data_IF_864147245122
#
_entry.id   IF_864147245122
#
_cell.length_a   1.000
_cell.length_b   1.000
_cell.length_c   1.000
_cell.angle_alpha   90.00
_cell.angle_beta   90.00
_cell.angle_gamma   90.00
#
_symmetry.space_group_name_H-M   'P 1'
#
loop_
_entity.id
_entity.type
_entity.pdbx_description
1 polymer ?
#
# COMPACT_ATOMS: atom_id res chain seq x y z
N UNK A 1 -18.96 21.91 -10.55
CA UNK A 1 -18.34 20.68 -10.88
C UNK A 1 -17.06 21.91 -11.10
N UNK A 2 -15.98 21.58 -10.17
CA UNK A 2 -14.64 22.47 -10.40
C UNK A 2 -13.98 22.49 -11.73
N UNK A 3 -13.92 23.45 -12.55
CA UNK A 3 -12.94 23.52 -13.63
C UNK A 3 -11.47 22.82 -13.41
N UNK A 4 -11.35 21.94 -13.67
CA UNK A 4 -10.03 20.74 -13.96
C UNK A 4 -8.82 22.15 -14.43
N UNK A 5 -7.92 22.25 -13.63
CA UNK A 5 -7.03 23.38 -13.93
C UNK A 5 -6.37 23.17 -15.09
N UNK A 6 -6.39 24.12 -16.16
CA UNK A 6 -6.11 23.72 -17.38
C UNK A 6 -4.59 24.27 -17.44
N UNK A 7 -3.93 24.41 -16.34
CA UNK A 7 -2.72 25.12 -16.02
C UNK A 7 -1.73 24.01 -15.19
N UNK A 8 -2.67 22.76 -14.98
CA UNK A 8 -1.62 22.01 -14.10
C UNK A 8 -1.10 20.87 -15.48
N UNK A 9 0.33 21.82 -15.96
CA UNK A 9 1.02 20.46 -16.79
C UNK A 9 2.16 19.77 -15.83
N UNK A 10 1.88 18.24 -16.15
CA UNK A 10 3.16 17.70 -15.79
C UNK A 10 3.66 17.23 -17.13
N UNK A 11 5.07 17.10 -17.32
CA UNK A 11 5.68 16.49 -18.05
C UNK A 11 6.48 15.51 -17.61
N UNK A 12 6.70 14.61 -19.07
CA UNK A 12 6.78 13.18 -19.02
C UNK A 12 8.57 13.24 -19.19
N UNK A 13 9.16 13.14 -18.62
CA UNK A 13 10.81 12.51 -18.57
C UNK A 13 11.73 11.44 -18.18
N UNK A 14 12.59 10.82 -19.17
CA UNK A 14 13.20 10.01 -18.92
C UNK A 14 14.13 10.76 -18.09
N UNK A 15 14.58 10.09 -16.42
CA UNK A 15 15.31 10.99 -15.95
C UNK A 15 16.69 9.83 -15.24
N UNK A 16 17.90 10.16 -15.06
CA UNK A 16 18.91 9.29 -14.19
C UNK A 16 18.58 9.10 -13.47
N UNK A 17 18.51 8.19 -12.67
CA UNK A 17 18.09 7.15 -11.66
C UNK A 17 18.77 7.52 -10.40
N UNK A 18 19.85 8.24 -10.17
CA UNK A 18 20.81 9.03 -9.59
C UNK A 18 20.57 10.27 -8.50
N UNK A 19 19.48 11.04 -9.99
CA UNK A 19 18.93 12.29 -9.48
C UNK A 19 17.88 12.02 -8.72
N UNK A 20 16.73 11.02 -8.81
CA UNK A 20 15.87 10.68 -7.95
C UNK A 20 15.84 10.02 -6.32
N UNK A 21 15.71 11.17 -5.64
CA UNK A 21 15.89 10.91 -3.70
C UNK A 21 14.14 10.54 -3.48
N UNK A 22 14.34 10.06 -2.46
CA UNK A 22 13.58 9.00 -1.56
C UNK A 22 12.86 10.86 -0.72
N UNK A 23 11.45 10.98 -0.80
CA UNK A 23 11.12 11.82 0.39
C UNK A 23 11.16 11.02 1.76
N UNK A 24 11.87 12.47 2.17
CA UNK A 24 12.29 11.97 3.59
C UNK A 24 11.86 13.22 4.56
N UNK A 25 10.83 13.83 3.82
CA UNK A 25 10.58 15.03 4.52
C UNK A 25 11.42 16.36 4.06
N UNK A 26 12.26 15.90 3.63
CA UNK A 26 13.05 17.41 2.53
C UNK A 26 12.37 18.60 2.43
N UNK A 27 11.08 18.55 1.37
CA UNK A 27 10.66 19.20 1.37
C UNK A 27 9.66 20.44 2.29
N UNK A 28 9.57 21.39 2.53
CA UNK A 28 9.22 21.90 3.52
C UNK A 28 7.47 21.75 3.63
N UNK A 29 6.98 21.57 4.72
CA UNK A 29 5.54 21.15 5.07
C UNK A 29 4.69 19.97 4.20
N UNK A 30 6.30 19.24 2.93
CA UNK A 30 5.36 17.86 2.77
C UNK A 30 6.27 16.40 3.89
N UNK A 31 5.58 15.72 4.19
CA UNK A 31 5.82 14.74 5.31
C UNK A 31 6.60 13.85 4.06
N UNK A 32 7.46 12.78 5.14
CA UNK A 32 8.35 11.77 4.10
C UNK A 32 7.12 10.84 4.01
N UNK A 33 7.14 10.08 2.45
CA UNK A 33 6.09 8.98 1.56
C UNK A 33 5.98 7.87 3.31
N UNK A 34 4.76 8.09 3.78
CA UNK A 34 4.12 6.67 4.85
C UNK A 34 4.31 5.16 4.52
N UNK A 35 4.39 4.77 2.89
CA UNK A 35 4.20 3.60 2.51
C UNK A 35 5.54 2.78 2.77
N UNK A 36 5.30 1.51 3.26
CA UNK A 36 6.01 0.64 3.33
C UNK A 36 5.77 -0.75 2.14
N UNK A 37 6.81 -1.07 2.03
CA UNK A 37 6.93 -3.09 1.52
C UNK A 37 7.46 -3.81 2.28
N UNK A 38 7.03 -4.88 2.63
CA UNK A 38 7.64 -6.09 3.19
C UNK A 38 8.65 -6.71 1.97
N UNK A 39 9.65 -7.19 2.50
CA UNK A 39 10.70 -8.19 1.61
C UNK A 39 9.83 -8.91 0.50
N UNK A 40 9.47 -9.62 0.49
CA UNK A 40 8.10 -10.57 0.18
C UNK A 40 8.38 -9.69 -1.08
N UNK A 41 7.06 -8.98 -1.17
CA UNK A 41 6.31 -7.94 -1.92
C UNK A 41 7.31 -7.28 -2.89
N UNK A 42 8.21 -6.96 -2.25
CA UNK A 42 9.62 -6.25 -2.92
C UNK A 42 10.30 -7.03 -3.89
N UNK A 43 10.65 -8.04 -3.70
CA UNK A 43 11.03 -9.55 -4.47
C UNK A 43 9.89 -9.68 -5.38
N UNK A 44 8.39 -9.85 -5.02
CA UNK A 44 7.46 -10.12 -6.53
C UNK A 44 7.73 -8.79 -7.05
N UNK A 45 7.90 -7.55 -6.73
CA UNK A 45 7.80 -6.68 -7.97
C UNK A 45 9.06 -6.58 -8.54
N UNK A 46 10.26 -6.74 -8.30
CA UNK A 46 11.55 -7.17 -9.07
C UNK A 46 11.10 -8.22 -10.01
N UNK A 47 10.56 -9.25 -9.78
CA UNK A 47 10.22 -10.50 -10.48
C UNK A 47 9.45 -9.70 -11.61
N UNK A 48 8.26 -8.84 -11.36
CA UNK A 48 7.40 -8.50 -12.10
C UNK A 48 7.87 -7.15 -13.09
N UNK A 49 8.63 -6.76 -12.78
CA UNK A 49 9.73 -5.65 -13.53
C UNK A 49 10.31 -6.17 -15.03
N UNK A 50 11.48 -7.47 -14.36
CA UNK A 50 12.00 -8.76 -14.99
C UNK A 50 11.18 -9.18 -16.30
N UNK A 51 10.10 -9.68 -15.74
CA UNK A 51 9.41 -10.34 -16.60
C UNK A 51 8.75 -9.32 -17.77
N UNK A 52 7.80 -8.38 -17.71
CA UNK A 52 7.56 -7.13 -18.43
C UNK A 52 8.24 -5.95 -18.21
N UNK A 53 8.95 -5.64 -18.98
CA UNK A 53 10.02 -4.91 -18.68
C UNK A 53 8.99 -3.46 -19.34
N UNK A 54 8.94 -3.71 -20.71
CA UNK A 54 7.54 -2.78 -20.90
C UNK A 54 6.95 -1.75 -20.40
N UNK A 55 6.25 -2.40 -19.01
CA UNK A 55 5.63 -2.21 -17.84
C UNK A 55 6.42 -0.39 -17.35
N UNK A 56 7.65 -0.51 -17.86
CA UNK A 56 8.21 0.47 -16.62
C UNK A 56 7.75 2.03 -17.85
N UNK A 57 7.40 1.77 -18.93
CA UNK A 57 6.69 2.62 -19.62
C UNK A 57 5.22 3.09 -19.04
N UNK A 58 4.79 2.46 -18.61
CA UNK A 58 2.90 2.09 -18.50
C UNK A 58 2.83 2.29 -17.21
N UNK A 59 3.98 2.41 -16.17
CA UNK A 59 3.97 3.26 -14.67
C UNK A 59 5.45 3.79 -14.09
N UNK A 60 4.96 5.05 -14.78
CA UNK A 60 5.98 6.32 -14.41
C UNK A 60 5.98 6.70 -12.99
N UNK A 61 7.37 6.92 -12.56
CA UNK A 61 7.76 7.87 -11.23
C UNK A 61 6.90 8.83 -11.36
N UNK A 62 6.18 9.24 -10.19
CA UNK A 62 5.88 11.00 -9.86
C UNK A 62 6.93 11.90 -8.94
N UNK A 63 7.11 12.91 -9.47
CA UNK A 63 8.62 13.25 -9.12
C UNK A 63 8.52 14.79 -8.81
N UNK A 64 8.82 15.45 -7.67
CA UNK A 64 8.98 16.81 -7.75
C UNK A 64 10.21 17.41 -7.86
N UNK A 65 10.85 18.66 -8.92
CA UNK A 65 11.87 19.22 -8.56
C UNK A 65 12.09 19.63 -7.20
N UNK A 66 13.27 19.54 -7.15
CA UNK A 66 13.47 20.51 -5.27
C UNK A 66 15.70 20.30 -4.98
N UNK A 67 15.79 21.26 -5.17
CA UNK A 67 17.29 21.97 -4.87
C UNK A 67 17.94 20.45 -5.80
N UNK A 68 17.74 20.92 -7.52
CA UNK A 68 18.83 20.13 -8.16
C UNK A 68 18.33 18.85 -8.30
N UNK A 69 17.42 18.66 -7.28
CA UNK A 69 17.09 16.81 -7.40
C UNK A 69 15.48 16.27 -7.99
N UNK A 70 15.31 15.32 -7.92
CA UNK A 70 13.50 15.09 -8.33
C UNK A 70 13.62 14.24 -6.99
N UNK A 71 12.22 14.63 -6.09
CA UNK A 71 11.96 13.90 -4.73
C UNK A 71 10.72 13.24 -5.11
N UNK A 72 10.82 12.04 -5.22
CA UNK A 72 10.14 10.63 -5.17
C UNK A 72 8.83 11.14 -4.57
N UNK A 73 7.56 11.32 -5.26
CA UNK A 73 6.24 11.35 -4.37
C UNK A 73 5.35 10.40 -4.31
N UNK A 74 5.71 9.43 -5.43
CA UNK A 74 4.80 8.10 -5.91
C UNK A 74 5.25 7.23 -6.81
N UNK A 75 6.19 6.06 -6.35
CA UNK A 75 6.46 4.72 -6.88
C UNK A 75 8.01 4.74 -6.64
N UNK A 76 8.13 5.31 -4.95
CA UNK A 76 9.72 5.02 -4.44
C UNK A 76 9.93 3.61 -4.62
N UNK A 77 9.28 2.09 -4.00
CA UNK A 77 9.82 1.22 -4.42
C UNK A 77 9.67 0.72 -5.72
N UNK A 78 9.11 1.20 -6.83
CA UNK A 78 9.84 0.82 -8.58
C UNK A 78 10.77 1.86 -8.64
N UNK A 79 11.12 2.90 -8.06
CA UNK A 79 12.25 3.55 -8.11
C UNK A 79 13.23 2.87 -7.94
N UNK A 80 13.51 2.28 -5.92
CA UNK A 80 14.12 1.07 -5.66
C UNK A 80 14.79 0.00 -6.41
N UNK A 81 13.58 -0.61 -6.91
CA UNK A 81 13.64 -1.45 -7.71
C UNK A 81 14.71 -2.00 -9.03
N UNK A 82 13.84 -0.55 -9.42
CA UNK A 82 14.62 -0.28 -10.99
C UNK A 82 16.38 -0.27 -10.73
N UNK A 83 16.80 0.10 -9.07
CA UNK A 83 18.16 0.46 -9.27
C UNK A 83 18.54 -0.79 -8.97
N UNK A 84 17.87 -1.49 -8.05
CA UNK A 84 18.66 -2.54 -8.04
C UNK A 84 18.80 -3.60 -8.63
N UNK A 85 17.97 -3.60 -10.33
CA UNK A 85 18.60 -4.22 -11.25
C UNK A 85 19.26 -3.68 -12.24
N UNK A 86 19.44 -2.72 -12.00
CA UNK A 86 20.42 -2.00 -12.68
C UNK A 86 20.45 -0.96 -13.68
N UNK A 87 19.36 -0.67 -13.70
CA UNK A 87 18.46 0.67 -14.64
C UNK A 87 19.17 1.74 -14.51
N UNK A 88 19.52 2.34 -15.19
CA UNK A 88 20.08 3.87 -15.55
C UNK A 88 19.25 5.02 -15.22
N UNK A 89 18.50 4.46 -15.67
CA UNK A 89 16.89 5.78 -16.02
C UNK A 89 15.63 5.31 -15.79
N UNK A 90 14.87 6.09 -15.60
CA UNK A 90 13.64 5.71 -14.88
C UNK A 90 12.52 6.70 -16.31
N UNK A 91 11.80 6.32 -16.39
CA UNK A 91 10.75 7.38 -16.79
C UNK A 91 9.81 7.87 -15.78
N UNK A 92 9.75 9.18 -15.89
CA UNK A 92 8.85 10.40 -14.55
C UNK A 92 8.08 11.15 -14.73
N UNK A 93 7.01 11.36 -14.42
CA UNK A 93 5.93 12.26 -14.19
C UNK A 93 6.53 13.80 -13.44
N UNK A 94 7.22 14.52 -14.24
CA UNK A 94 7.50 15.49 -13.30
C UNK A 94 6.47 16.68 -13.24
N UNK A 95 6.10 16.92 -11.80
CA UNK A 95 5.32 17.89 -11.04
C UNK A 95 5.75 19.39 -11.35
N UNK A 96 4.68 20.08 -11.66
CA UNK A 96 5.50 21.88 -11.86
C UNK A 96 5.79 22.44 -10.60
N UNK A 97 7.24 23.08 -10.32
CA UNK A 97 7.55 23.36 -9.70
C UNK A 97 6.79 24.56 -8.75
N UNK A 98 6.03 24.92 -8.54
CA UNK A 98 4.96 26.03 -8.19
C UNK A 98 3.95 25.22 -7.26
N UNK A 99 3.85 23.95 -7.63
CA UNK A 99 2.58 23.09 -6.88
C UNK A 99 3.11 22.97 -5.35
N UNK A 100 1.98 23.74 -4.56
CA UNK A 100 1.82 23.59 -3.32
C UNK A 100 2.25 22.99 -2.51
N UNK A 101 2.77 22.98 -1.20
CA UNK A 101 2.98 21.79 -0.48
C UNK A 101 1.97 21.07 -0.13
N UNK A 102 0.54 21.42 0.43
CA UNK A 102 -0.66 20.99 0.38
C UNK A 102 -1.08 19.95 0.07
N UNK A 103 -0.99 20.62 -1.76
CA UNK A 103 -1.24 19.07 -3.16
C UNK A 103 -0.15 18.62 -3.26
N UNK A 104 1.25 18.45 -2.82
CA UNK A 104 1.99 17.74 -2.72
C UNK A 104 1.56 16.40 -1.80
N UNK A 105 1.50 16.69 -0.45
CA UNK A 105 0.87 15.81 0.23
C UNK A 105 -0.49 15.47 0.63
N UNK A 106 -1.30 16.06 -1.09
CA UNK A 106 -2.60 15.23 -1.04
C UNK A 106 -2.51 14.18 -2.07
N UNK A 107 -1.32 14.47 -2.68
CA UNK A 107 -0.66 13.74 -3.87
C UNK A 107 -0.10 12.03 -3.81
N UNK A 108 0.47 12.53 -2.77
CA UNK A 108 0.99 11.55 -1.88
C UNK A 108 -0.18 10.38 -1.55
N UNK A 109 -0.84 10.99 -0.56
CA UNK A 109 -1.55 9.85 -0.11
C UNK A 109 -2.60 9.17 -1.03
N UNK A 110 -3.09 10.06 -2.26
CA UNK A 110 -4.06 9.44 -2.72
C UNK A 110 -3.02 8.23 -3.89
N UNK A 111 -1.82 8.54 -4.30
CA UNK A 111 -1.01 7.88 -5.25
C UNK A 111 -1.10 6.43 -4.35
N UNK A 112 -0.84 6.25 -2.70
CA UNK A 112 -0.66 5.57 -1.76
C UNK A 112 -2.11 5.02 -1.70
N UNK A 113 -3.50 5.19 -2.23
CA UNK A 113 -4.78 4.70 -2.12
C UNK A 113 -4.95 4.44 -3.11
N UNK A 114 -5.57 2.72 -2.82
CA UNK A 114 -5.73 1.50 -4.09
C UNK A 114 -7.68 1.76 -4.04
N UNK A 115 -7.94 2.83 -5.06
CA UNK A 115 -9.26 2.75 -5.17
C UNK A 115 -10.29 1.70 -5.84
N UNK A 116 -10.71 1.05 -5.39
CA UNK A 116 -11.31 -0.09 -6.07
C UNK A 116 -10.47 -1.72 -5.35
N UNK A 117 -11.75 -2.93 -5.69
CA UNK A 117 -10.90 -4.18 -5.56
C UNK A 117 -10.76 -5.03 -6.62
N UNK A 118 -10.61 -5.83 -6.70
CA UNK A 118 -10.57 -7.30 -7.34
C UNK A 118 -12.25 -7.98 -7.48
N UNK A 119 -13.10 -7.93 -8.15
CA UNK A 119 -14.02 -9.13 -8.79
C UNK A 119 -13.28 -10.42 -9.10
N UNK A 120 -13.29 -11.13 -7.80
CA UNK A 120 -12.56 -12.19 -7.49
C UNK A 120 -13.42 -13.10 -8.23
N UNK A 121 -14.25 -13.22 -8.62
CA UNK A 121 -15.73 -14.15 -9.46
C UNK A 121 -15.00 -14.10 -10.65
N UNK A 122 -15.47 -12.51 -11.28
CA UNK A 122 -14.28 -12.39 -12.57
C UNK A 122 -12.72 -12.36 -12.88
N UNK A 123 -12.27 -12.29 -11.89
CA UNK A 123 -10.97 -13.08 -11.86
C UNK A 123 -10.52 -14.60 -12.29
N UNK A 124 -11.67 -15.20 -11.67
CA UNK A 124 -11.53 -16.82 -11.47
C UNK A 124 -12.30 -17.34 -13.04
N UNK A 125 -12.94 -16.42 -13.56
CA UNK A 125 -13.72 -17.09 -14.89
C UNK A 125 -13.11 -16.73 -15.83
N UNK A 126 -11.75 -15.50 -15.72
CA UNK A 126 -11.09 -15.16 -17.26
C UNK A 126 -9.92 -14.78 -17.13
N UNK A 127 -9.27 -15.45 -15.75
CA UNK A 127 -7.96 -15.61 -15.67
C UNK A 127 -7.26 -16.75 -15.41
N UNK A 128 -6.27 -17.33 -15.32
CA UNK A 128 -6.00 -18.61 -14.73
C UNK A 128 -5.55 -18.54 -13.34
N UNK A 129 -5.33 -19.43 -12.68
CA UNK A 129 -4.65 -19.32 -11.63
C UNK A 129 -3.34 -19.18 -11.05
N UNK A 130 -2.60 -20.34 -12.27
CA UNK A 130 -1.22 -19.92 -12.79
C UNK A 130 -0.91 -18.67 -13.00
N UNK A 131 -1.41 -17.77 -14.11
CA UNK A 131 -0.93 -16.95 -14.85
C UNK A 131 -1.17 -15.61 -13.87
N UNK A 132 -1.87 -15.52 -12.56
CA UNK A 132 -2.32 -14.27 -12.27
C UNK A 132 -0.98 -15.03 -10.81
N UNK A 133 -0.76 -15.78 -10.30
CA UNK A 133 0.29 -16.37 -9.75
C UNK A 133 1.83 -15.90 -10.25
N UNK A 134 1.76 -15.95 -11.63
CA UNK A 134 3.09 -15.90 -12.83
C UNK A 134 3.42 -14.33 -12.17
N UNK A 135 2.05 -13.61 -12.67
CA UNK A 135 2.27 -12.55 -12.51
C UNK A 135 2.54 -11.77 -11.35
N UNK A 136 2.58 -12.10 -9.95
CA UNK A 136 2.39 -11.66 -9.13
C UNK A 136 1.55 -10.78 -8.53
N UNK A 137 0.42 -11.61 -8.72
CA UNK A 137 -1.15 -11.12 -7.97
C UNK A 137 -1.65 -11.40 -7.44
N UNK A 138 -0.71 -11.93 -5.62
CA UNK A 138 -0.67 -12.62 -4.53
C UNK A 138 -2.03 -13.69 -4.47
N UNK A 139 -1.37 -14.74 -4.46
CA UNK A 139 -2.28 -16.06 -3.97
C UNK A 139 -3.59 -15.49 -2.67
N UNK A 140 -3.19 -14.40 -2.00
CA UNK A 140 -4.39 -14.01 -1.12
C UNK A 140 -5.33 -13.65 -1.67
N UNK A 141 -5.57 -13.72 -3.32
CA UNK A 141 -6.91 -13.48 -4.02
C UNK A 141 -7.89 -15.20 -4.14
N UNK A 142 -6.44 -16.01 -3.87
CA UNK A 142 -7.33 -17.62 -4.27
C UNK A 142 -7.31 -18.25 -3.24
N UNK A 143 -6.81 -18.08 -1.84
CA UNK A 143 -7.38 -18.53 -0.23
C UNK A 143 -8.08 -17.68 -0.39
N UNK A 144 -9.81 -18.13 -0.96
CA UNK A 144 -10.82 -17.84 -0.17
C UNK A 144 -10.28 -17.75 1.14
N UNK A 145 -10.95 -16.22 1.94
CA UNK A 145 -10.98 -16.18 3.14
C UNK A 145 -12.34 -17.31 3.59
N UNK A 146 -11.94 -18.43 4.33
CA UNK A 146 -13.07 -18.97 4.54
C UNK A 146 -14.29 -18.15 4.23
N UNK A 147 -15.34 -18.37 4.35
CA UNK A 147 -16.88 -17.47 4.58
C UNK A 147 -16.75 -17.67 5.74
N UNK A 148 -16.81 -16.55 6.83
CA UNK A 148 -16.74 -16.74 8.20
C UNK A 148 -18.04 -17.72 8.34
N UNK A 149 -17.65 -18.97 8.59
CA UNK A 149 -18.77 -20.48 8.47
C UNK A 149 -19.78 -19.69 9.59
N UNK A 150 -21.12 -19.32 8.87
CA UNK A 150 -22.19 -18.96 8.93
C UNK A 150 -22.12 -19.37 10.91
N UNK A 151 -21.61 -18.44 11.78
CA UNK A 151 -21.27 -18.49 13.19
C UNK A 151 -23.03 -18.95 13.28
N UNK A 152 -23.25 -20.11 13.20
CA UNK A 152 -24.57 -20.44 13.99
C UNK A 152 -24.31 -20.36 15.31
N UNK A 153 -24.03 -19.21 16.16
CA UNK A 153 -24.49 -19.26 17.81
C UNK A 153 -23.35 -19.29 18.63
N UNK A 154 -21.80 -19.19 18.58
CA UNK A 154 -21.56 -18.92 19.80
C UNK A 154 -19.97 -18.51 19.04
N UNK A 155 -20.05 -17.14 19.69
CA UNK A 155 -18.95 -16.78 19.20
C UNK A 155 -17.90 -17.16 20.20
N UNK A 156 -16.40 -17.87 19.42
CA UNK A 156 -15.56 -18.40 20.59
C UNK A 156 -14.94 -18.05 21.64
N UNK A 157 -15.41 -16.66 22.17
CA UNK A 157 -15.08 -16.16 23.25
C UNK A 157 -15.39 -16.64 24.59
N UNK A 158 -17.11 -16.96 24.19
CA UNK A 158 -17.84 -17.30 25.30
C UNK A 158 -17.40 -18.58 26.26
N UNK A 159 -16.64 -19.23 25.89
CA UNK A 159 -16.24 -20.50 26.44
C UNK A 159 -15.00 -20.12 27.45
N UNK A 160 -14.47 -19.06 27.21
CA UNK A 160 -13.00 -18.66 27.89
C UNK A 160 -13.46 -17.36 28.89
N UNK A 161 -14.36 -16.79 29.00
CA UNK A 161 -15.22 -15.60 30.08
C UNK A 161 -15.23 -16.40 31.25
N UNK A 162 -14.50 -15.67 31.83
CA UNK A 162 -14.45 -16.29 33.53
C UNK A 162 -15.68 -15.31 34.31
N UNK A 163 -16.96 -16.04 34.62
CA UNK A 163 -18.10 -15.54 34.92
C UNK A 163 -17.94 -14.53 36.40
N UNK A 164 -16.65 -14.30 37.17
CA UNK A 164 -15.90 -13.59 38.13
C UNK A 164 -16.08 -11.86 37.67
N UNK A 165 -15.94 -12.01 36.50
CA UNK A 165 -15.33 -10.58 35.96
C UNK A 165 -16.42 -9.73 34.40
N UNK A 166 -16.29 -8.80 35.31
CA UNK A 166 -17.17 -7.91 34.38
C UNK A 166 -16.39 -7.57 32.70
N UNK A 167 -16.81 -8.05 31.84
CA UNK A 167 -16.83 -7.75 30.65
C UNK A 167 -16.90 -6.60 29.71
N UNK A 168 -16.50 -5.87 28.68
CA UNK A 168 -16.79 -5.32 27.93
C UNK A 168 -16.14 -5.48 26.09
N UNK A 169 -16.96 -6.13 25.12
CA UNK A 169 -16.48 -6.45 24.15
C UNK A 169 -16.72 -5.28 23.13
N UNK A 170 -16.40 -5.06 22.74
CA UNK A 170 -16.18 -3.61 21.18
C UNK A 170 -15.73 -4.35 20.18
N UNK A 171 -16.97 -4.06 19.11
CA UNK A 171 -16.38 -5.17 17.87
C UNK A 171 -16.08 -3.85 16.91
N UNK A 172 -15.20 -3.79 15.96
CA UNK A 172 -15.33 -3.20 15.18
C UNK A 172 -15.13 -3.39 13.37
N UNK A 173 -15.59 -2.84 12.72
CA UNK A 173 -16.41 -3.65 11.27
C UNK A 173 -15.11 -3.35 10.29
N UNK A 174 -13.79 -1.85 11.01
CA UNK A 174 -12.92 -1.10 10.29
C UNK A 174 -11.75 -0.74 10.76
N UNK A 175 -10.65 -0.87 10.36
CA UNK A 175 -9.21 -0.17 11.16
C UNK A 175 -9.23 1.07 11.50
N UNK A 176 -10.22 2.30 11.20
CA UNK A 176 -10.47 3.56 11.61
C UNK A 176 -10.78 3.50 13.26
N UNK A 177 -11.95 2.80 13.16
CA UNK A 177 -13.00 3.12 14.28
C UNK A 177 -12.24 2.14 15.63
N UNK A 178 -11.33 1.10 15.04
CA UNK A 178 -10.34 0.41 16.42
C UNK A 178 -9.35 1.29 16.42
N UNK A 179 -8.75 2.23 15.95
CA UNK A 179 -7.83 2.99 16.02
C UNK A 179 -8.26 4.27 16.68
N UNK A 180 -9.45 4.50 16.70
CA UNK A 180 -9.94 5.98 17.32
C UNK A 180 -10.21 5.18 18.54
N UNK A 181 -10.95 4.24 18.80
CA UNK A 181 -11.16 3.85 20.43
C UNK A 181 -10.06 3.28 21.08
N UNK A 182 -8.66 2.63 20.16
CA UNK A 182 -7.39 2.52 20.92
C UNK A 182 -6.72 3.78 21.23
N UNK A 183 -6.96 5.19 20.55
CA UNK A 183 -6.28 6.09 21.27
C UNK A 183 -7.42 6.29 22.46
N UNK A 184 -8.56 6.83 22.16
CA UNK A 184 -9.61 7.32 23.27
C UNK A 184 -10.16 6.61 24.55
N UNK A 185 -9.65 5.26 24.38
CA UNK A 185 -9.40 4.64 25.32
C UNK A 185 -8.28 4.18 26.14
N UNK A 186 -6.70 4.81 25.48
CA UNK A 186 -5.74 3.95 25.64
C UNK A 186 -5.11 2.66 25.65
N UNK A 187 -5.85 2.20 24.82
CA UNK A 187 -6.15 1.03 24.99
C UNK A 187 -3.90 0.28 24.17
N UNK A 188 -3.33 -0.10 25.20
CA UNK A 188 -2.38 -1.27 24.49
C UNK A 188 -2.69 -2.30 23.99
N UNK A 189 -1.85 -2.75 22.56
CA UNK A 189 -1.77 -3.91 22.20
C UNK A 189 -1.07 -5.11 23.26
N UNK A 190 -2.25 -5.58 23.51
CA UNK A 190 -1.72 -6.55 24.14
C UNK A 190 -1.64 -8.36 22.65
N UNK A 191 -0.67 -8.70 22.77
CA UNK A 191 -0.43 -9.75 22.24
C UNK A 191 -1.33 -10.94 22.86
N UNK A 192 -2.41 -11.66 22.30
CA UNK A 192 -2.69 -13.16 22.47
C UNK A 192 -1.81 -13.92 23.10
N UNK A 193 -1.64 -14.37 23.59
CA UNK A 193 -1.11 -15.88 24.12
C UNK A 193 -1.80 -16.71 23.75
N UNK A 194 -1.62 -17.32 22.63
CA UNK A 194 -2.27 -18.45 22.05
C UNK A 194 -1.75 -19.74 22.94
N UNK A 195 -2.52 -20.06 24.12
CA UNK A 195 -1.98 -21.14 25.10
C UNK A 195 -2.05 -22.31 23.93
N UNK A 196 -1.61 -23.35 23.33
CA UNK A 196 -1.10 -24.06 23.02
C UNK A 196 -0.98 -25.28 24.22
N UNK A 197 -2.44 -26.02 24.38
CA UNK A 197 -2.22 -27.11 25.08
C UNK A 197 -1.99 -28.24 24.19
N UNK A 198 -0.83 -28.48 25.01
CA UNK A 198 -0.56 -29.64 24.17
C UNK A 198 -1.41 -30.65 25.17
N UNK A 199 -1.80 -30.95 24.58
CA UNK A 199 -2.49 -32.44 25.34
C UNK A 199 -1.49 -33.90 25.18
N UNK A 200 -1.46 -34.24 25.78
CA UNK A 200 -1.06 -35.66 26.70
C UNK A 200 -1.90 -36.38 26.19
#
# INVERSE_FOLDING_TARGET
MKKVDEDFNVEIKELPIDLLVENKGQIPGVPKNPRKISKRRFEELKMSIERSPEMRKLSEVKVYPFNGKYVVLGGNQRKKAYKELGYKTVLCKVLPEDTPPEKLREYIIQDNNAFGENDLDILAENWKADELTEWCIGLEIYEKKPEPDEVKGDIPFTEVLNEEHNYLVLYFDNEVDWLQAKTLFGLKSVKCLSTRSDGS
#
